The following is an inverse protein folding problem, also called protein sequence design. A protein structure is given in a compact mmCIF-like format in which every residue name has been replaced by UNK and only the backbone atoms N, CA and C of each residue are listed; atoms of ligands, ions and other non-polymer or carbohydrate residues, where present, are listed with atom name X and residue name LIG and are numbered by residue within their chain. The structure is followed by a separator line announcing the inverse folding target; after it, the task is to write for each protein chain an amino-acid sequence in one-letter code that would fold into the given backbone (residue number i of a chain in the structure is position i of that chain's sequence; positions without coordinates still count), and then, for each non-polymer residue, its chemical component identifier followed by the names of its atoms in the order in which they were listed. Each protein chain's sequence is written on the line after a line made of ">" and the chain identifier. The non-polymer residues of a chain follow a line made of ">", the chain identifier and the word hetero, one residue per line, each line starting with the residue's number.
data_IF_928001655581
#
_entry.id   IF_928001655581
#
_cell.length_a   1.000
_cell.length_b   1.000
_cell.length_c   1.000
_cell.angle_alpha   90.00
_cell.angle_beta   90.00
_cell.angle_gamma   90.00
#
_symmetry.space_group_name_H-M   'P 1'
#
loop_
_entity.id
_entity.type
_entity.pdbx_description
1 polymer ?
#
# COMPACT_ATOMS: atom_id res chain seq x y z
N UNK A 1 22.85 -18.14 10.84
CA UNK A 1 21.95 -16.74 10.34
C UNK A 1 22.38 -15.52 11.67
N UNK A 2 21.11 -16.02 12.19
CA UNK A 2 20.98 -14.29 13.04
C UNK A 2 22.53 -14.29 14.04
N UNK A 3 22.83 -15.19 14.33
CA UNK A 3 24.17 -15.02 14.85
C UNK A 3 25.15 -14.17 14.18
N UNK A 4 25.24 -15.07 13.06
CA UNK A 4 26.32 -14.51 12.34
C UNK A 4 26.16 -13.06 12.03
N UNK A 5 24.79 -12.44 11.63
CA UNK A 5 24.57 -11.49 11.37
C UNK A 5 25.11 -10.12 12.34
N UNK A 6 24.52 -10.46 13.52
CA UNK A 6 25.18 -10.20 14.57
C UNK A 6 26.47 -9.88 14.54
N UNK A 7 27.26 -10.98 14.76
CA UNK A 7 28.63 -10.85 14.82
C UNK A 7 29.55 -10.23 13.38
N UNK A 8 28.89 -10.01 12.79
CA UNK A 8 28.98 -8.94 11.17
C UNK A 8 29.41 -7.82 11.22
N UNK A 9 30.49 -7.51 12.05
CA UNK A 9 30.83 -5.93 12.43
C UNK A 9 30.12 -4.79 11.11
N UNK A 10 30.48 -5.61 9.97
CA UNK A 10 30.16 -4.39 8.44
C UNK A 10 29.17 -4.22 8.26
N UNK A 11 28.05 -5.54 8.21
CA UNK A 11 26.38 -5.25 8.29
C UNK A 11 25.61 -4.84 9.70
N UNK A 12 26.77 -4.64 10.60
CA UNK A 12 26.33 -3.61 11.91
C UNK A 12 26.48 -1.96 11.48
N UNK A 13 27.75 -2.11 10.81
CA UNK A 13 27.71 -0.37 10.30
C UNK A 13 27.00 -0.02 9.31
N UNK A 14 26.59 -1.00 8.42
CA UNK A 14 25.71 -0.77 7.17
C UNK A 14 24.50 -0.66 7.99
N UNK A 15 24.16 -1.20 9.24
CA UNK A 15 22.73 -1.33 9.29
C UNK A 15 22.39 0.48 9.86
N UNK A 16 23.66 0.84 10.54
CA UNK A 16 23.57 1.94 11.28
C UNK A 16 23.52 3.22 10.28
N UNK A 17 23.55 3.07 9.23
CA UNK A 17 23.89 4.31 8.05
C UNK A 17 23.11 4.40 6.75
N UNK A 18 22.07 2.91 6.67
CA UNK A 18 21.06 2.75 5.91
C UNK A 18 19.40 2.91 6.79
N UNK A 19 19.10 3.03 5.76
CA UNK A 19 17.29 2.30 6.29
C UNK A 19 16.98 1.24 6.92
N UNK A 20 16.04 0.42 7.24
CA UNK A 20 15.75 -0.87 7.39
C UNK A 20 15.52 -1.45 6.31
N UNK A 21 14.34 -0.73 5.35
CA UNK A 21 14.38 -1.43 3.62
C UNK A 21 15.13 -1.26 3.13
N UNK A 22 16.30 -0.31 2.99
CA UNK A 22 17.16 -0.36 1.85
C UNK A 22 18.30 -1.74 2.60
N UNK A 23 18.42 -1.68 3.86
CA UNK A 23 19.23 -2.68 4.42
C UNK A 23 18.73 -3.84 3.96
N UNK A 24 17.84 -4.49 4.35
CA UNK A 24 17.21 -5.77 4.01
C UNK A 24 17.50 -5.82 2.37
N UNK A 25 16.92 -5.04 1.74
CA UNK A 25 16.72 -4.92 0.38
C UNK A 25 18.01 -5.31 0.11
N UNK A 26 19.15 -4.87 0.36
CA UNK A 26 20.90 -5.25 0.18
C UNK A 26 21.11 -6.15 0.54
N UNK A 27 20.57 -6.89 1.26
CA UNK A 27 20.61 -8.34 1.92
C UNK A 27 20.14 -9.35 1.02
N UNK A 28 19.15 -8.72 0.74
CA UNK A 28 18.48 -10.05 -0.49
C UNK A 28 18.75 -10.05 -1.95
N UNK A 29 19.55 -9.07 -1.84
CA UNK A 29 19.97 -8.93 -3.51
C UNK A 29 20.92 -9.89 -3.74
N UNK A 30 22.16 -10.15 -1.94
CA UNK A 30 23.11 -10.55 -1.85
C UNK A 30 23.01 -12.24 -1.87
N UNK A 31 21.78 -12.45 -1.41
CA UNK A 31 21.19 -13.55 -1.53
C UNK A 31 21.57 -14.21 0.11
N UNK A 32 22.54 -13.49 0.76
CA UNK A 32 22.86 -14.03 2.35
C UNK A 32 21.67 -13.45 3.33
N UNK A 33 21.95 -14.71 4.21
CA UNK A 33 20.63 -15.05 5.52
C UNK A 33 19.32 -15.02 4.88
N UNK A 34 19.17 -16.17 3.91
CA UNK A 34 17.84 -16.56 3.39
C UNK A 34 16.16 -16.48 4.11
N UNK A 35 17.04 -17.08 4.90
CA UNK A 35 15.73 -17.22 6.58
C UNK A 35 15.53 -16.05 7.11
N UNK A 36 16.09 -15.54 7.16
CA UNK A 36 15.69 -13.87 7.59
C UNK A 36 15.84 -13.23 7.18
N UNK A 37 15.98 -12.76 6.17
CA UNK A 37 15.15 -12.27 4.94
C UNK A 37 13.78 -12.48 4.71
N UNK A 38 13.72 -13.75 4.41
CA UNK A 38 12.12 -14.39 4.64
C UNK A 38 11.33 -13.97 5.61
N UNK A 39 11.81 -13.92 6.58
CA UNK A 39 11.38 -13.33 7.92
C UNK A 39 10.33 -12.17 7.96
N UNK A 40 11.77 -11.05 7.58
CA UNK A 40 12.00 -9.92 7.52
C UNK A 40 11.00 -9.40 6.35
N UNK A 41 10.23 -9.76 5.34
CA UNK A 41 9.98 -10.04 4.59
C UNK A 41 8.22 -10.13 4.58
N UNK A 42 8.20 -10.90 5.63
CA UNK A 42 6.65 -11.35 5.68
C UNK A 42 6.01 -10.67 6.67
N UNK A 43 7.29 -10.12 7.66
CA UNK A 43 6.69 -9.31 8.84
C UNK A 43 6.37 -7.74 8.04
N UNK A 44 7.52 -7.51 7.34
CA UNK A 44 7.13 -5.87 6.44
C UNK A 44 5.83 -6.11 5.52
N UNK A 45 5.40 -7.36 5.16
CA UNK A 45 4.21 -7.23 4.73
C UNK A 45 3.07 -7.45 4.85
N UNK A 46 3.15 -7.95 6.30
CA UNK A 46 1.81 -7.56 7.34
C UNK A 46 1.50 -6.37 7.94
N UNK A 47 2.59 -5.40 8.34
CA UNK A 47 3.18 -4.41 8.32
C UNK A 47 2.29 -3.17 7.08
N UNK A 48 2.46 -4.07 5.89
CA UNK A 48 2.33 -2.70 4.70
C UNK A 48 0.73 -3.00 4.31
N UNK A 49 0.20 -3.58 5.06
CA UNK A 49 -1.03 -4.54 4.55
C UNK A 49 -1.93 -4.25 5.54
N UNK A 50 -1.20 -4.12 6.99
CA UNK A 50 -2.24 -3.38 7.98
C UNK A 50 -2.39 -2.06 7.73
N UNK A 51 -1.44 -1.24 7.38
CA UNK A 51 -1.25 0.41 7.28
C UNK A 51 -2.38 0.32 5.98
N UNK A 52 -2.18 -0.03 5.29
CA UNK A 52 -3.11 0.04 3.98
C UNK A 52 -4.29 -0.11 4.38
N UNK A 53 -4.92 -1.06 5.27
CA UNK A 53 -6.22 -1.73 5.54
C UNK A 53 -6.65 -0.85 6.63
N UNK A 54 -5.86 -0.01 7.11
CA UNK A 54 -6.28 0.97 8.14
C UNK A 54 -6.39 2.54 7.31
N UNK A 55 -5.80 2.35 6.12
CA UNK A 55 -5.64 3.45 5.79
C UNK A 55 -7.59 3.52 5.05
N UNK A 56 -7.47 2.42 4.44
CA UNK A 56 -9.15 2.00 3.60
C UNK A 56 -10.16 2.53 4.82
N UNK A 57 -9.76 1.54 6.21
CA UNK A 57 -11.14 1.93 6.83
C UNK A 57 -11.24 3.80 6.93
N UNK A 58 -10.17 4.20 7.32
CA UNK A 58 -9.89 5.63 7.39
C UNK A 58 -10.74 6.25 6.42
N UNK A 59 -10.30 5.97 4.57
CA UNK A 59 -10.89 6.60 3.95
C UNK A 59 -12.46 6.53 3.46
N UNK A 60 -12.84 5.11 3.95
CA UNK A 60 -14.09 4.82 4.14
C UNK A 60 -15.07 5.43 5.30
N UNK A 61 -14.37 5.59 6.32
CA UNK A 61 -15.03 6.18 7.09
C UNK A 61 -15.37 7.83 6.87
N UNK A 62 -14.65 8.26 6.19
CA UNK A 62 -14.47 10.00 5.82
C UNK A 62 -15.25 10.04 4.28
N UNK A 63 -15.06 8.84 3.67
CA UNK A 63 -16.91 8.61 2.69
C UNK A 63 -17.83 8.52 3.30
N UNK A 64 -18.30 7.42 4.05
CA UNK A 64 -19.63 7.44 4.38
C UNK A 64 -20.13 8.54 4.86
N UNK A 65 -18.89 9.30 5.88
CA UNK A 65 -19.45 10.70 6.55
C UNK A 65 -19.94 11.55 5.56
N UNK A 66 -19.65 12.18 4.57
CA UNK A 66 -19.38 12.59 3.41
C UNK A 66 -20.60 12.38 2.70
N UNK A 67 -20.77 11.15 2.30
CA UNK A 67 -21.92 10.82 0.85
C UNK A 67 -23.02 9.89 1.91
N UNK A 68 -23.35 10.60 3.14
CA UNK A 68 -24.37 10.35 4.31
C UNK A 68 -26.00 9.63 3.15
N UNK A 69 -25.95 10.04 1.90
CA UNK A 69 -27.26 9.57 0.87
C UNK A 69 -27.02 8.84 0.13
N UNK A 70 -27.52 7.50 0.57
CA UNK A 70 -28.05 5.84 -0.61
C UNK A 70 -26.92 5.62 -1.39
N UNK A 71 -25.70 5.23 -0.77
CA UNK A 71 -24.83 4.46 -1.40
C UNK A 71 -24.73 3.43 -1.58
N UNK A 72 -25.83 2.19 -2.13
CA UNK A 72 -25.38 0.69 -2.61
C UNK A 72 -24.15 0.53 -2.26
N UNK A 73 -24.00 -0.65 -1.68
CA UNK A 73 -22.33 -1.47 -1.41
C UNK A 73 -21.40 -0.98 -2.80
N UNK A 74 -21.72 -1.46 -3.60
CA UNK A 74 -21.62 -1.35 -5.13
C UNK A 74 -20.38 -0.28 -5.34
N UNK A 75 -21.74 1.06 -5.11
CA UNK A 75 -21.17 2.53 -4.99
C UNK A 75 -19.96 2.95 -4.49
N UNK A 76 -20.14 2.38 -3.13
CA UNK A 76 -19.39 2.08 -1.71
C UNK A 76 -17.35 1.85 -2.13
N UNK A 77 -17.63 0.38 -2.70
CA UNK A 77 -16.65 -0.03 -3.55
C UNK A 77 -16.15 0.83 -4.20
N UNK A 78 -16.70 1.37 -5.35
CA UNK A 78 -16.05 1.64 -6.36
C UNK A 78 -15.56 3.31 -6.10
N UNK A 79 -16.27 4.19 -5.01
CA UNK A 79 -15.65 5.23 -4.83
C UNK A 79 -14.07 5.03 -4.26
N UNK A 80 -14.25 3.77 -3.12
CA UNK A 80 -12.87 3.57 -2.04
C UNK A 80 -11.82 3.30 -3.13
N UNK A 81 -11.89 2.24 -4.19
CA UNK A 81 -10.83 1.70 -5.37
C UNK A 81 -10.41 2.93 -5.95
N UNK A 82 -11.40 4.19 -6.42
CA UNK A 82 -10.92 4.99 -7.16
C UNK A 82 -9.92 5.96 -6.08
N UNK A 83 -10.35 5.83 -5.28
CA UNK A 83 -10.00 7.07 -3.72
C UNK A 83 -8.39 6.39 -3.25
N UNK A 84 -8.39 5.02 -3.44
CA UNK A 84 -7.37 4.11 -2.98
C UNK A 84 -6.11 4.23 -4.20
N UNK A 85 -6.42 3.89 -5.47
CA UNK A 85 -5.98 3.95 -6.79
C UNK A 85 -5.48 4.93 -7.15
N UNK A 86 -4.03 4.99 -8.27
CA UNK A 86 -3.50 6.50 -8.92
C UNK A 86 -4.50 6.38 -10.52
N UNK A 87 -5.71 5.58 -10.12
CA UNK A 87 -6.60 5.02 -11.16
C UNK A 87 -7.00 6.89 -11.72
N UNK A 88 -6.47 7.60 -12.62
CA UNK A 88 -7.13 8.85 -13.47
C UNK A 88 -8.75 8.54 -13.88
N UNK A 89 -9.82 8.97 -13.00
CA UNK A 89 -11.11 8.83 -13.71
C UNK A 89 -10.85 9.53 -15.42
N UNK A 90 -11.67 9.08 -16.44
CA UNK A 90 -11.80 9.76 -17.41
C UNK A 90 -12.94 10.71 -17.49
N UNK A 91 -12.95 11.83 -17.30
CA UNK A 91 -13.69 13.02 -17.00
C UNK A 91 -14.46 13.38 -17.95
N UNK A 92 -13.45 13.38 -19.13
CA UNK A 92 -13.83 13.96 -20.60
C UNK A 92 -15.21 12.94 -21.08
N UNK A 93 -14.70 11.29 -21.22
CA UNK A 93 -15.79 10.38 -21.72
C UNK A 93 -16.68 10.66 -20.52
N UNK A 94 -16.72 10.80 -19.21
CA UNK A 94 -17.82 10.42 -18.63
C UNK A 94 -18.96 12.07 -18.90
N UNK A 95 -18.30 12.95 -19.18
CA UNK A 95 -18.75 14.56 -19.14
C UNK A 95 -19.77 14.33 -20.59
N UNK A 96 -19.29 13.46 -21.78
CA UNK A 96 -19.55 13.20 -22.87
C UNK A 96 -21.33 12.34 -22.82
N UNK A 97 -21.16 11.84 -22.04
CA UNK A 97 -22.02 10.31 -21.79
C UNK A 97 -23.19 11.38 -20.76
N UNK A 98 -23.03 12.28 -20.31
CA UNK A 98 -23.93 12.89 -19.25
C UNK A 98 -24.74 13.82 -20.23
N UNK A 99 -23.82 14.51 -21.03
CA UNK A 99 -25.35 15.35 -22.10
C UNK A 99 -25.62 14.78 -23.34
N UNK A 100 -25.51 13.67 -23.52
CA UNK A 100 -26.26 12.73 -24.25
C UNK A 100 -27.32 12.04 -23.65
N UNK A 101 -27.50 11.99 -21.95
CA UNK A 101 -28.47 11.44 -21.71
C UNK A 101 -29.28 12.53 -21.25
N UNK A 102 -29.17 13.38 -20.65
CA UNK A 102 -29.68 14.98 -20.69
C UNK A 102 -30.55 15.44 -21.46
N UNK A 103 -30.26 14.93 -22.95
CA UNK A 103 -30.63 15.31 -24.20
C UNK A 103 -32.00 14.59 -24.52
N UNK A 104 -32.52 13.61 -23.83
CA UNK A 104 -33.82 12.75 -23.91
C UNK A 104 -34.97 13.04 -22.97
#
# INVERSE_FOLDING_TARGET
>A
ELIELQCDDGLRGKFRITTPLQFWSSLAASGTFPALVSGVLHITSLFGSTYACEQLFSKMKTTKSKTRSELSDQRLTDVLLLSSTKIKPNLDDLCGRYQHQSLH
#
